data_IF_014563351516
#
_entry.id   IF_014563351516
#
_cell.length_a   1.000
_cell.length_b   1.000
_cell.length_c   1.000
_cell.angle_alpha   90.00
_cell.angle_beta   90.00
_cell.angle_gamma   90.00
#
_symmetry.space_group_name_H-M   'P 1'
#
loop_
_entity.id
_entity.type
_entity.pdbx_description
1 polymer ?
#
# COMPACT_ATOMS: atom_id res chain seq x y z
N UNK A 1 26.66 -65.52 6.11
CA UNK A 1 25.95 -64.54 7.18
C UNK A 1 26.04 -63.38 6.48
N UNK A 2 24.56 -62.94 6.48
CA UNK A 2 24.59 -61.91 5.46
C UNK A 2 23.49 -60.88 6.62
N UNK A 3 23.90 -59.92 7.00
CA UNK A 3 23.19 -59.18 7.74
C UNK A 3 22.43 -57.61 7.27
N UNK A 4 21.16 -57.97 7.10
CA UNK A 4 20.17 -57.31 6.86
C UNK A 4 20.65 -55.81 7.42
N UNK A 5 20.98 -54.84 6.46
CA UNK A 5 20.80 -53.04 7.30
C UNK A 5 19.15 -53.15 7.19
N UNK A 6 18.83 -52.42 7.66
CA UNK A 6 17.10 -51.60 7.98
C UNK A 6 17.23 -50.23 7.56
N UNK A 7 16.97 -49.81 6.77
CA UNK A 7 17.20 -48.34 6.76
C UNK A 7 15.20 -47.63 7.10
N UNK A 8 15.24 -47.09 8.16
CA UNK A 8 14.65 -46.14 9.19
C UNK A 8 14.31 -44.73 8.04
N UNK A 9 13.45 -44.57 6.80
CA UNK A 9 12.74 -43.65 6.09
C UNK A 9 11.98 -43.46 6.70
N UNK A 10 12.63 -41.90 7.45
CA UNK A 10 11.33 -41.32 8.28
C UNK A 10 10.46 -40.10 7.14
N UNK A 11 9.45 -40.46 7.12
CA UNK A 11 8.74 -39.88 6.34
C UNK A 11 8.77 -37.95 7.01
N UNK A 12 9.13 -36.99 6.47
CA UNK A 12 8.86 -35.63 6.94
C UNK A 12 7.63 -35.21 6.22
N UNK A 13 6.11 -35.76 6.77
CA UNK A 13 5.03 -34.81 6.18
C UNK A 13 5.64 -33.10 6.24
N UNK A 14 5.23 -32.81 4.84
CA UNK A 14 5.47 -30.97 4.73
C UNK A 14 3.74 -31.02 4.62
N UNK A 15 3.51 -30.45 5.78
CA UNK A 15 1.73 -29.98 5.73
C UNK A 15 2.11 -28.49 5.26
N UNK A 16 2.58 -29.12 3.55
CA UNK A 16 2.30 -27.72 2.78
C UNK A 16 0.28 -27.50 2.60
N UNK A 17 0.34 -26.47 3.59
CA UNK A 17 -0.79 -26.00 3.80
C UNK A 17 -1.75 -25.75 2.38
N UNK A 18 -1.70 -26.59 1.19
CA UNK A 18 -2.52 -26.59 -0.18
C UNK A 18 -3.71 -25.39 0.25
N UNK A 19 -3.40 -24.32 0.05
CA UNK A 19 -4.89 -23.25 -0.28
C UNK A 19 -5.47 -23.75 -1.56
N UNK A 20 -6.77 -24.63 -0.88
CA UNK A 20 -7.71 -24.83 -2.17
C UNK A 20 -8.50 -23.49 -2.49
N UNK A 21 -8.20 -23.47 -4.03
CA UNK A 21 -9.32 -22.67 -4.89
C UNK A 21 -10.50 -23.33 -4.43
N UNK A 22 -10.90 -22.44 -3.89
CA UNK A 22 -12.47 -22.55 -3.81
C UNK A 22 -13.17 -22.32 -5.03
N UNK A 23 -14.74 -22.94 -5.43
CA UNK A 23 -15.70 -22.62 -6.16
C UNK A 23 -15.79 -20.73 -6.12
N UNK A 24 -15.59 -20.20 -5.23
CA UNK A 24 -15.61 -18.53 -4.90
C UNK A 24 -14.16 -17.95 -5.80
N UNK A 25 -13.43 -18.30 -6.53
CA UNK A 25 -12.45 -17.88 -7.12
C UNK A 25 -12.98 -17.26 -8.59
N UNK A 26 -14.04 -18.03 -8.80
CA UNK A 26 -14.72 -17.53 -10.56
C UNK A 26 -15.66 -16.32 -10.27
N UNK A 27 -15.50 -15.37 -9.13
CA UNK A 27 -16.17 -14.25 -9.31
C UNK A 27 -15.22 -13.03 -9.15
N UNK A 28 -14.19 -12.76 -9.62
CA UNK A 28 -12.93 -11.61 -9.69
C UNK A 28 -13.72 -10.65 -10.51
N UNK A 29 -14.22 -9.51 -9.61
CA UNK A 29 -14.79 -8.47 -10.65
C UNK A 29 -13.59 -7.98 -11.52
N UNK A 30 -14.32 -7.57 -12.83
CA UNK A 30 -13.75 -6.72 -13.78
C UNK A 30 -13.06 -5.34 -13.44
N UNK A 31 -12.02 -5.01 -13.25
CA UNK A 31 -11.73 -3.42 -12.71
C UNK A 31 -12.14 -2.77 -13.90
N UNK A 32 -12.71 -1.29 -13.19
CA UNK A 32 -13.04 -0.25 -14.01
C UNK A 32 -12.39 1.06 -14.08
N UNK A 33 -11.82 0.98 -15.30
CA UNK A 33 -10.29 2.13 -15.72
C UNK A 33 -11.34 3.46 -15.44
N UNK A 34 -10.49 4.25 -14.32
CA UNK A 34 -10.93 5.75 -13.76
C UNK A 34 -10.17 7.00 -14.53
N UNK A 35 -8.66 6.42 -15.10
CA UNK A 35 -8.23 7.68 -16.03
C UNK A 35 -7.42 6.82 -16.84
N UNK A 36 -7.11 7.75 -17.83
CA UNK A 36 -6.21 7.10 -18.96
C UNK A 36 -4.92 8.23 -18.50
N UNK A 37 -3.74 7.44 -19.08
CA UNK A 37 -2.37 7.56 -18.58
C UNK A 37 -1.69 8.17 -17.58
N UNK A 38 -0.71 8.00 -17.13
CA UNK A 38 0.46 8.58 -16.43
C UNK A 38 -0.01 8.95 -15.17
N UNK A 39 -1.12 8.50 -14.62
CA UNK A 39 -1.73 8.97 -13.19
C UNK A 39 -1.82 7.60 -12.00
N UNK A 40 -1.25 7.53 -11.02
CA UNK A 40 -1.31 6.41 -9.94
C UNK A 40 -1.11 7.04 -8.50
N UNK A 41 -1.09 6.17 -7.71
CA UNK A 41 -1.06 6.41 -6.13
C UNK A 41 -2.41 7.39 -5.80
N UNK A 42 -3.74 6.74 -6.00
CA UNK A 42 -5.10 7.41 -5.51
C UNK A 42 -5.26 7.32 -4.47
N UNK A 43 -5.65 8.46 -3.41
CA UNK A 43 -6.03 8.67 -2.33
C UNK A 43 -7.25 8.79 -2.21
N UNK A 44 -8.50 8.09 -1.67
CA UNK A 44 -10.04 8.52 -1.68
C UNK A 44 -10.11 9.22 -0.71
N UNK A 45 -10.99 10.68 -0.63
CA UNK A 45 -10.83 11.95 0.53
C UNK A 45 -12.31 10.92 0.81
N UNK A 46 -11.87 11.28 2.65
CA UNK A 46 -13.05 10.45 3.55
C UNK A 46 -14.74 10.89 3.40
N UNK A 47 -14.81 11.66 2.55
CA UNK A 47 -16.20 11.95 2.41
C UNK A 47 -16.87 10.68 0.61
N UNK A 48 -15.73 10.54 0.74
CA UNK A 48 -15.78 9.42 -0.28
C UNK A 48 -16.08 10.23 -2.24
N UNK A 49 -16.26 10.98 -2.21
CA UNK A 49 -16.53 12.46 -3.39
C UNK A 49 -15.48 12.41 -4.53
N UNK A 50 -14.21 12.22 -4.02
CA UNK A 50 -13.04 12.87 -4.45
C UNK A 50 -11.78 11.61 -4.65
N UNK A 51 -11.03 12.21 -5.44
CA UNK A 51 -9.51 11.24 -5.46
C UNK A 51 -8.56 12.23 -5.50
N UNK A 52 -7.43 12.59 -4.79
CA UNK A 52 -6.38 12.92 -4.82
C UNK A 52 -5.43 11.47 -5.16
N UNK A 53 -4.29 12.16 -6.42
CA UNK A 53 -3.58 11.23 -6.97
C UNK A 53 -2.57 11.44 -7.67
N UNK A 54 -1.47 10.83 -8.01
CA UNK A 54 -0.21 11.82 -8.85
C UNK A 54 -0.69 11.22 -10.75
N UNK A 55 0.12 12.88 -11.21
CA UNK A 55 -0.38 12.80 -12.72
C UNK A 55 0.97 13.75 -13.33
N UNK A 56 1.47 12.82 -14.53
CA UNK A 56 2.43 13.73 -15.28
C UNK A 56 2.08 14.59 -16.07
N UNK A 57 0.45 15.00 -16.09
CA UNK A 57 -0.13 15.71 -17.20
C UNK A 57 0.52 17.52 -17.17
N UNK A 58 0.91 17.75 -16.44
CA UNK A 58 1.79 19.19 -15.97
C UNK A 58 3.50 18.96 -16.51
N UNK A 59 3.69 17.97 -17.05
CA UNK A 59 5.16 17.52 -17.02
C UNK A 59 6.31 17.03 -16.19
N UNK A 60 5.58 17.08 -15.07
CA UNK A 60 6.06 16.54 -13.85
C UNK A 60 5.25 16.12 -12.67
N UNK A 61 5.44 15.20 -11.43
CA UNK A 61 4.80 14.48 -10.79
C UNK A 61 4.59 15.55 -10.11
N UNK A 62 2.80 16.11 -10.22
CA UNK A 62 2.24 17.02 -9.36
C UNK A 62 0.84 15.93 -8.84
N UNK A 63 0.07 16.66 -7.71
CA UNK A 63 -0.97 16.31 -7.12
C UNK A 63 -2.21 17.00 -8.05
N UNK A 64 -3.09 15.57 -8.27
CA UNK A 64 -4.50 16.40 -8.98
C UNK A 64 -5.49 16.01 -8.26
N UNK A 65 -6.35 16.28 -8.12
CA UNK A 65 -7.43 15.70 -7.64
C UNK A 65 -8.84 15.65 -9.07
N UNK A 66 -9.55 14.71 -8.78
CA UNK A 66 -10.70 14.34 -9.37
C UNK A 66 -12.03 13.71 -8.61
N UNK A 67 -13.22 13.93 -9.30
CA UNK A 67 -14.23 13.15 -8.48
C UNK A 67 -13.78 11.59 -8.58
N UNK A 68 -14.80 10.82 -7.63
CA UNK A 68 -14.12 9.84 -7.60
C UNK A 68 -15.01 8.68 -8.72
N UNK A 69 -15.71 9.36 -9.57
CA UNK A 69 -16.09 8.69 -11.08
C UNK A 69 -15.37 8.96 -12.10
N UNK A 70 -14.18 9.77 -11.90
CA UNK A 70 -13.21 9.98 -13.14
C UNK A 70 -12.97 11.67 -13.43
N UNK A 71 -14.37 12.55 -13.31
CA UNK A 71 -14.06 13.77 -13.71
C UNK A 71 -13.59 14.54 -13.17
N UNK A 72 -14.01 15.80 -13.69
CA UNK A 72 -13.75 17.39 -12.98
C UNK A 72 -11.82 17.13 -12.68
N UNK A 73 -11.15 16.62 -13.40
CA UNK A 73 -9.99 16.34 -12.96
C UNK A 73 -9.19 18.25 -13.00
N UNK A 74 -8.29 18.71 -11.97
CA UNK A 74 -8.27 19.47 -11.51
C UNK A 74 -6.57 19.52 -10.71
N UNK A 75 -5.59 20.08 -11.25
CA UNK A 75 -3.91 20.77 -10.88
C UNK A 75 -4.75 21.37 -9.08
N UNK A 76 -3.63 20.25 -8.16
CA UNK A 76 -3.90 21.11 -7.03
C UNK A 76 -1.79 21.20 -6.67
N UNK A 77 -0.77 21.10 -7.09
CA UNK A 77 0.11 21.26 -7.10
C UNK A 77 0.91 22.31 -7.91
N UNK A 78 1.91 23.37 -8.26
CA UNK A 78 2.40 23.87 -9.31
C UNK A 78 4.10 24.36 -8.81
N UNK A 79 4.25 23.92 -8.21
CA UNK A 79 5.86 23.82 -7.61
C UNK A 79 6.84 22.96 -8.88
N UNK A 80 7.83 23.34 -8.36
CA UNK A 80 9.22 23.11 -8.85
C UNK A 80 9.55 21.79 -8.44
N UNK A 81 8.78 21.07 -7.18
CA UNK A 81 9.43 20.06 -6.55
C UNK A 81 8.26 18.74 -7.19
N UNK A 82 8.76 17.39 -7.32
CA UNK A 82 7.90 16.15 -7.73
C UNK A 82 7.37 16.16 -6.01
N UNK A 83 6.03 15.21 -6.60
CA UNK A 83 5.00 15.27 -5.05
C UNK A 83 4.57 13.71 -5.18
N UNK A 84 4.58 12.98 -4.10
CA UNK A 84 4.38 11.31 -4.38
C UNK A 84 3.73 10.98 -3.26
N UNK A 85 2.80 10.03 -3.34
CA UNK A 85 2.10 8.92 -2.30
C UNK A 85 1.10 10.30 -1.34
N UNK A 86 0.03 10.55 -1.81
CA UNK A 86 -0.90 11.32 -1.48
C UNK A 86 -1.20 10.51 -0.19
N UNK A 87 -2.03 10.62 0.73
CA UNK A 87 -3.12 10.44 1.74
C UNK A 87 -3.85 11.34 2.45
N UNK A 88 -5.05 11.30 2.17
CA UNK A 88 -5.90 12.07 2.48
C UNK A 88 -6.22 12.33 4.08
N UNK A 89 -6.08 13.10 4.80
CA UNK A 89 -6.47 12.52 6.51
C UNK A 89 -8.27 12.62 6.46
N UNK A 90 -8.24 11.43 7.30
CA UNK A 90 -9.68 11.02 8.10
C UNK A 90 -10.64 12.34 8.40
N UNK A 91 -10.48 13.48 9.08
CA UNK A 91 -11.09 14.84 8.99
C UNK A 91 -11.04 15.49 7.30
N UNK A 92 -10.26 14.77 6.82
CA UNK A 92 -10.69 15.74 5.15
C UNK A 92 -10.05 16.83 5.28
N UNK A 93 -9.14 17.66 5.98
CA UNK A 93 -8.68 19.06 6.18
C UNK A 93 -6.91 19.13 5.66
N UNK A 94 -6.73 18.09 5.35
CA UNK A 94 -5.25 17.89 5.03
C UNK A 94 -4.88 16.51 4.20
N UNK A 95 -3.75 17.20 3.29
CA UNK A 95 -3.18 15.34 2.44
C UNK A 95 -1.72 15.93 2.69
N UNK A 96 -1.52 14.20 3.50
CA UNK A 96 0.15 13.97 3.16
C UNK A 96 0.72 13.46 2.38
N UNK A 97 1.65 13.70 1.95
CA UNK A 97 2.80 13.66 0.46
C UNK A 97 3.93 13.69 0.65
N UNK A 98 5.05 12.78 -0.12
CA UNK A 98 5.90 12.81 -0.15
C UNK A 98 6.56 14.30 -1.56
N UNK A 99 7.34 14.91 -0.36
CA UNK A 99 7.92 16.24 -1.37
C UNK A 99 9.00 15.62 -1.37
N UNK A 100 9.32 15.60 -3.33
CA UNK A 100 11.12 15.47 -3.69
C UNK A 100 11.54 16.62 -4.19
N UNK A 101 12.74 17.05 -3.61
CA UNK A 101 13.81 17.42 -4.11
C UNK A 101 14.36 17.35 -4.79
N UNK A 102 15.24 18.33 -5.73
CA UNK A 102 16.77 17.21 -5.93
C UNK A 102 17.91 17.14 -4.71
N UNK A 103 17.59 17.33 -4.00
CA UNK A 103 18.30 17.16 -2.20
C UNK A 103 17.83 15.67 -1.49
N UNK A 104 16.85 15.38 -1.82
CA UNK A 104 15.77 14.53 -0.70
C UNK A 104 14.53 14.42 -1.15
N UNK A 105 14.05 13.12 -0.58
CA UNK A 105 12.72 13.09 -0.35
C UNK A 105 12.31 13.29 1.51
N UNK A 106 11.12 13.92 1.79
CA UNK A 106 10.75 14.07 2.61
C UNK A 106 8.87 14.37 2.89
N UNK A 107 8.43 13.66 3.86
CA UNK A 107 7.27 13.70 4.28
C UNK A 107 6.70 15.21 4.37
N UNK A 108 5.62 15.80 3.85
CA UNK A 108 4.94 17.15 4.27
C UNK A 108 3.53 16.96 4.41
N UNK A 109 2.84 17.66 4.63
CA UNK A 109 1.41 17.86 4.77
C UNK A 109 0.99 19.20 4.02
N UNK A 110 -0.09 19.44 3.29
CA UNK A 110 -0.63 20.36 3.44
C UNK A 110 -1.98 20.74 3.40
N UNK A 111 -3.00 22.12 3.22
CA UNK A 111 -4.63 21.44 3.49
C UNK A 111 -4.74 21.11 2.03
N UNK A 112 -6.12 20.68 2.47
CA UNK A 112 -6.75 20.20 1.20
C UNK A 112 -7.28 20.47 -0.17
N UNK A 113 -7.04 22.21 -0.12
CA UNK A 113 -7.03 22.49 -1.34
C UNK A 113 -5.48 23.02 -1.81
N UNK A 114 -4.49 22.27 -1.86
CA UNK A 114 -3.20 22.57 -1.98
C UNK A 114 -2.45 23.30 -1.32
N UNK A 115 -2.64 24.41 -0.28
CA UNK A 115 -2.05 25.54 0.29
C UNK A 115 -1.35 24.57 1.00
N UNK A 116 -0.75 25.85 1.90
CA UNK A 116 0.26 25.40 2.99
C UNK A 116 0.95 24.26 3.35
N UNK A 117 2.08 24.10 2.13
CA UNK A 117 2.68 22.99 2.41
C UNK A 117 4.02 23.30 3.81
N UNK A 118 4.00 21.97 4.59
CA UNK A 118 4.96 22.29 5.53
C UNK A 118 5.11 20.79 5.56
N UNK A 119 6.88 21.14 5.77
CA UNK A 119 7.59 19.61 5.67
C UNK A 119 7.11 19.11 6.99
N UNK A 120 7.42 17.70 7.41
CA UNK A 120 7.56 17.18 8.97
C UNK A 120 8.70 16.85 9.72
N UNK A 121 9.43 16.00 8.80
CA UNK A 121 10.58 15.26 8.68
C UNK A 121 11.50 15.76 8.85
N UNK A 122 12.96 15.40 9.41
CA UNK A 122 14.23 16.32 9.24
C UNK A 122 14.90 15.83 7.92
N UNK A 123 15.63 16.87 7.78
CA UNK A 123 16.82 16.69 6.55
C UNK A 123 17.75 15.53 7.14
N UNK A 124 17.96 14.72 7.92
CA UNK A 124 19.11 13.62 7.98
C UNK A 124 18.78 12.59 6.90
N UNK A 125 17.28 12.36 6.80
CA UNK A 125 16.79 11.29 6.66
C UNK A 125 15.84 11.19 5.16
N UNK A 126 16.13 10.62 4.53
CA UNK A 126 15.24 10.57 3.31
C UNK A 126 13.74 9.97 3.70
N UNK A 127 12.91 10.22 3.20
CA UNK A 127 11.20 9.56 4.07
C UNK A 127 10.33 9.36 2.62
N UNK A 128 9.50 8.25 2.87
CA UNK A 128 8.32 7.84 1.80
C UNK A 128 7.32 7.57 2.02
N UNK A 129 6.40 7.46 1.68
CA UNK A 129 4.44 6.52 1.73
C UNK A 129 4.13 6.98 3.46
N UNK A 130 3.81 7.73 3.29
CA UNK A 130 3.19 8.99 4.33
C UNK A 130 2.17 8.00 4.74
N UNK A 131 0.81 8.33 5.62
CA UNK A 131 0.11 7.87 6.13
C UNK A 131 -0.84 8.28 7.46
N UNK A 132 -2.11 8.39 7.34
CA UNK A 132 -2.37 9.15 8.46
C UNK A 132 -3.13 8.20 9.77
N UNK A 133 -2.94 8.57 11.21
CA UNK A 133 -3.64 8.32 12.20
C UNK A 133 -5.36 8.39 11.86
N UNK A 134 -5.71 7.83 12.82
CA UNK A 134 -7.59 7.84 12.46
C UNK A 134 -8.23 9.23 13.25
N UNK A 135 -7.63 9.99 13.88
CA UNK A 135 -7.85 11.08 14.48
C UNK A 135 -7.37 12.03 13.85
N UNK A 136 -6.28 11.76 12.80
CA UNK A 136 -5.66 12.98 11.76
C UNK A 136 -4.59 13.68 12.61
N UNK A 137 -3.84 13.24 13.64
CA UNK A 137 -2.67 13.72 14.27
C UNK A 137 -1.38 13.82 14.26
N UNK A 138 -1.63 12.08 14.00
CA UNK A 138 -0.01 11.78 13.15
C UNK A 138 -0.23 11.32 11.93
N UNK A 139 1.12 11.28 11.69
CA UNK A 139 1.50 10.77 10.00
C UNK A 139 2.50 9.52 10.61
N UNK A 140 2.41 8.20 10.01
CA UNK A 140 3.22 7.47 9.89
C UNK A 140 4.13 7.05 8.25
N UNK A 141 5.40 6.93 8.79
CA UNK A 141 6.29 7.11 7.35
C UNK A 141 6.92 5.85 7.48
N UNK A 142 7.94 5.62 6.82
CA UNK A 142 9.19 4.90 6.54
C UNK A 142 10.26 5.76 6.05
N UNK A 143 11.66 5.84 6.62
CA UNK A 143 13.10 5.69 6.26
C UNK A 143 13.33 5.25 4.37
N UNK A 144 13.79 5.96 3.52
CA UNK A 144 14.27 4.99 2.83
C UNK A 144 16.32 5.38 2.40
N UNK A 145 17.10 6.08 3.25
CA UNK A 145 17.66 6.01 3.20
C UNK A 145 18.48 4.79 3.00
N UNK A 146 18.72 3.88 3.30
CA UNK A 146 19.34 2.26 3.21
C UNK A 146 18.48 1.89 2.01
N UNK A 147 17.56 2.20 1.17
CA UNK A 147 17.00 1.33 0.37
C UNK A 147 17.95 1.34 -1.01
N UNK A 148 18.66 2.73 -1.07
CA UNK A 148 19.63 2.21 -1.87
C UNK A 148 21.35 1.43 -2.34
N UNK A 149 21.03 1.29 -3.47
CA UNK A 149 22.47 0.64 -3.91
C UNK A 149 23.87 1.49 -2.89
N UNK A 150 24.61 0.73 -2.39
CA UNK A 150 25.10 -0.58 -2.08
C UNK A 150 24.19 -0.98 -0.58
N UNK A 151 23.44 0.00 0.00
CA UNK A 151 22.97 -0.20 1.51
C UNK A 151 21.52 -1.36 1.65
N UNK A 152 21.10 -1.88 0.66
CA UNK A 152 19.92 -2.13 1.07
C UNK A 152 19.26 -3.02 2.38
N UNK A 153 19.67 -2.09 3.00
CA UNK A 153 20.07 -3.19 4.47
C UNK A 153 19.06 -2.85 5.67
N UNK A 154 18.31 -1.33 5.70
CA UNK A 154 16.82 -0.92 6.72
C UNK A 154 16.83 0.06 6.18
N UNK A 155 15.03 -0.16 6.37
CA UNK A 155 13.92 1.28 6.28
C UNK A 155 13.05 1.01 7.82
N UNK A 156 13.09 1.78 8.32
CA UNK A 156 12.86 1.42 9.62
C UNK A 156 10.98 2.28 9.19
N UNK A 157 10.21 1.94 10.34
CA UNK A 157 8.60 3.21 10.44
C UNK A 157 8.67 3.83 11.48
N UNK A 158 8.03 4.81 11.51
CA UNK A 158 8.05 6.22 12.33
C UNK A 158 6.82 7.09 12.16
N UNK A 159 6.28 7.59 13.29
CA UNK A 159 5.58 8.22 13.65
C UNK A 159 6.03 9.79 14.05
N UNK A 160 5.19 10.62 13.15
CA UNK A 160 5.19 12.15 13.36
C UNK A 160 3.95 12.86 14.23
N UNK A 161 4.10 13.31 15.28
CA UNK A 161 2.58 14.04 15.75
C UNK A 161 3.10 15.28 15.23
N UNK A 162 1.68 15.94 14.44
CA UNK A 162 1.54 16.94 13.95
C UNK A 162 2.04 18.08 14.99
N UNK A 163 1.38 18.28 15.91
CA UNK A 163 1.36 19.40 17.22
C UNK A 163 2.63 19.88 17.73
N UNK A 164 2.98 18.32 17.94
CA UNK A 164 4.57 18.70 18.88
C UNK A 164 5.72 18.53 18.24
N UNK A 165 5.78 17.92 16.83
CA UNK A 165 6.69 17.25 15.49
C UNK A 165 7.92 16.39 15.87
N UNK A 166 7.34 15.82 17.43
CA UNK A 166 7.75 14.77 18.14
C UNK A 166 8.07 13.54 17.06
N UNK A 167 8.90 12.60 16.82
CA UNK A 167 9.14 11.86 15.96
C UNK A 167 9.65 10.93 16.70
N UNK A 168 8.72 9.05 16.87
CA UNK A 168 8.72 8.32 17.21
C UNK A 168 9.21 6.78 16.68
N UNK A 169 9.89 6.25 16.50
CA UNK A 169 10.38 5.01 16.01
C UNK A 169 9.89 3.90 16.61
N UNK A 170 8.54 3.45 15.43
CA UNK A 170 8.09 2.33 15.64
C UNK A 170 8.68 0.81 15.47
N UNK A 171 8.47 0.92 14.21
CA UNK A 171 9.34 -0.59 13.82
C UNK A 171 10.57 -0.53 13.03
N UNK A 172 11.46 -1.05 14.13
CA UNK A 172 13.10 -1.15 13.47
C UNK A 172 13.33 -2.49 13.28
N UNK A 173 14.72 -2.29 12.53
CA UNK A 173 15.55 -3.99 12.25
C UNK A 173 15.02 -3.91 11.22
N UNK A 174 15.60 -4.75 10.09
CA UNK A 174 15.30 -4.68 8.70
C UNK A 174 14.95 -3.70 7.71
N UNK A 175 14.30 -4.31 6.73
CA UNK A 175 13.64 -3.35 5.66
C UNK A 175 12.05 -3.32 5.43
N UNK A 176 11.66 -1.92 6.65
CA UNK A 176 9.76 -2.20 6.78
C UNK A 176 9.53 -1.06 6.23
N UNK A 177 8.11 -1.20 5.50
CA UNK A 177 7.69 -0.35 4.70
C UNK A 177 6.29 -0.31 4.70
N UNK A 178 5.55 0.77 4.16
CA UNK A 178 3.97 1.15 3.80
C UNK A 178 3.17 0.99 5.17
N UNK A 179 3.84 1.69 6.01
CA UNK A 179 3.10 1.31 7.33
C UNK A 179 1.57 1.99 7.54
N UNK A 180 0.99 1.36 7.95
CA UNK A 180 -0.72 1.87 7.79
C UNK A 180 -1.73 1.63 9.30
N UNK A 181 -2.38 2.27 9.63
CA UNK A 181 -2.92 1.94 10.61
C UNK A 181 -3.94 0.97 11.01
N UNK A 182 -4.51 -0.12 11.46
CA UNK A 182 -5.88 0.18 11.66
C UNK A 182 -6.74 1.47 12.07
N UNK A 183 -8.19 1.10 11.74
CA UNK A 183 -9.31 2.55 11.90
C UNK A 183 -9.34 2.48 13.56
N UNK A 184 -9.33 1.29 14.29
CA UNK A 184 -9.30 1.36 15.75
C UNK A 184 -8.06 2.04 16.51
N UNK A 185 -6.87 2.09 15.86
CA UNK A 185 -5.55 2.77 16.28
C UNK A 185 -4.68 1.56 17.40
N UNK A 186 -5.22 0.45 16.99
CA UNK A 186 -4.52 -1.02 18.03
C UNK A 186 -3.56 -1.16 17.08
N UNK A 187 -3.50 -1.41 16.11
CA UNK A 187 -2.79 -1.81 15.09
C UNK A 187 -1.82 -1.67 14.06
N UNK A 188 -0.73 -1.72 13.33
CA UNK A 188 -0.35 -1.48 12.39
C UNK A 188 -0.01 -2.62 11.34
N UNK A 189 -0.59 -2.62 9.93
CA UNK A 189 -0.17 -3.25 8.75
C UNK A 189 1.09 -2.89 8.00
N UNK A 190 1.72 -3.65 7.85
CA UNK A 190 3.00 -3.27 7.40
C UNK A 190 3.73 -4.17 5.96
N UNK A 191 4.38 -3.43 5.27
CA UNK A 191 5.23 -4.63 4.21
C UNK A 191 6.97 -4.93 5.08
N UNK A 192 7.15 -6.21 5.11
CA UNK A 192 8.55 -6.65 5.41
C UNK A 192 9.08 -7.28 4.75
N UNK A 193 10.57 -6.57 4.41
CA UNK A 193 11.00 -7.51 3.39
C UNK A 193 12.15 -8.96 4.34
N UNK A 194 11.91 -10.04 3.64
CA UNK A 194 12.33 -10.82 4.81
C UNK A 194 13.35 -11.97 3.90
N UNK A 195 14.11 -11.27 2.74
CA UNK A 195 14.68 -12.08 1.95
C UNK A 195 15.05 -11.05 0.73
N UNK A 196 16.00 -11.60 -0.08
CA UNK A 196 16.16 -11.56 -1.59
C UNK A 196 15.08 -10.70 -2.39
N UNK A 197 14.06 -12.24 -1.98
CA UNK A 197 13.35 -12.07 -3.86
C UNK A 197 11.86 -12.04 -2.73
N UNK A 198 11.14 -12.40 -1.64
CA UNK A 198 10.48 -11.98 -0.52
C UNK A 198 10.44 -10.72 0.21
N UNK A 199 8.97 -10.53 -0.03
CA UNK A 199 8.38 -9.26 1.42
C UNK A 199 6.71 -9.97 1.37
N UNK A 200 6.47 -9.47 3.12
CA UNK A 200 5.22 -10.24 3.69
C UNK A 200 4.60 -9.72 3.85
N UNK A 201 3.05 -9.02 3.92
CA UNK A 201 2.52 -8.11 4.78
C UNK A 201 2.06 -8.81 6.50
N UNK A 202 2.81 -7.79 6.90
CA UNK A 202 2.92 -8.26 8.83
C UNK A 202 2.13 -7.24 9.38
N UNK A 203 1.54 -7.28 10.88
CA UNK A 203 0.92 -6.66 11.86
C UNK A 203 1.75 -6.78 12.85
N UNK A 204 1.42 -5.88 13.46
CA UNK A 204 2.11 -5.73 15.23
C UNK A 204 0.72 -4.88 15.76
N UNK A 205 1.29 -4.73 17.17
CA UNK A 205 0.57 -3.35 17.96
C UNK A 205 0.95 -2.50 18.10
N UNK A 206 -0.08 -1.41 18.22
CA UNK A 206 0.45 0.18 18.19
C UNK A 206 1.62 0.50 18.37
N UNK A 207 2.15 -0.17 19.53
CA UNK A 207 3.33 0.16 19.60
C UNK A 207 4.94 -0.57 18.73
N UNK A 208 4.63 -0.99 17.61
CA UNK A 208 4.97 -1.73 16.92
C UNK A 208 5.64 -2.98 17.20
N UNK A 209 5.55 -3.75 18.59
CA UNK A 209 5.35 -4.91 19.12
C UNK A 209 4.75 -6.14 18.86
N UNK A 210 5.00 -7.27 18.83
CA UNK A 210 4.17 -8.43 18.54
C UNK A 210 3.75 -8.37 16.89
N UNK A 211 4.65 -8.51 16.27
CA UNK A 211 4.68 -8.52 15.13
C UNK A 211 4.60 -9.76 14.24
N UNK A 212 3.39 -9.85 13.33
CA UNK A 212 3.16 -11.01 13.20
C UNK A 212 3.17 -11.16 11.66
N UNK A 213 3.65 -12.33 10.92
CA UNK A 213 2.73 -12.50 9.36
C UNK A 213 1.61 -13.13 8.95
N UNK A 214 1.50 -12.56 8.40
CA UNK A 214 -0.85 -12.86 7.63
C UNK A 214 0.01 -13.03 6.71
N UNK A 215 0.89 -13.05 5.80
CA UNK A 215 0.80 -13.91 4.17
C UNK A 215 1.53 -15.07 3.90
N UNK A 216 2.75 -15.13 4.82
CA UNK A 216 3.65 -16.11 4.92
C UNK A 216 3.97 -17.25 3.84
N UNK A 217 4.09 -16.72 2.51
CA UNK A 217 4.15 -17.58 1.06
C UNK A 217 5.76 -16.64 0.73
N UNK A 218 5.79 -17.59 -0.72
CA UNK A 218 7.21 -17.04 -0.98
C UNK A 218 6.97 -16.27 -2.17
N UNK A 219 6.19 -15.47 -2.23
CA UNK A 219 5.78 -14.32 -2.98
C UNK A 219 5.93 -13.42 -2.59
N UNK A 220 5.90 -12.13 -2.98
CA UNK A 220 6.22 -10.55 -2.85
C UNK A 220 4.36 -10.39 -2.54
N UNK A 221 4.56 -9.86 -1.10
CA UNK A 221 3.19 -9.27 -0.57
C UNK A 221 3.41 -7.78 -0.21
N UNK A 222 2.97 -7.19 -0.60
CA UNK A 222 3.09 -5.76 -0.34
C UNK A 222 1.44 -4.44 -0.30
N UNK A 223 2.21 -3.11 0.26
CA UNK A 223 1.41 -2.21 0.02
C UNK A 223 -0.07 -2.55 1.18
N UNK A 224 0.21 -3.44 2.01
CA UNK A 224 -1.10 -3.13 3.04
C UNK A 224 -2.11 -1.79 2.95
N UNK A 225 -3.26 -2.23 2.96
CA UNK A 225 -4.57 -1.13 3.14
C UNK A 225 -5.94 -1.56 4.12
N UNK A 226 -5.86 -1.19 5.39
CA UNK A 226 -7.48 -1.15 6.09
C UNK A 226 -7.98 -1.01 5.30
N UNK A 227 -9.65 -1.53 5.57
CA UNK A 227 -10.69 -1.54 5.43
C UNK A 227 -11.34 -0.18 6.44
N UNK A 228 -11.97 0.32 6.33
CA UNK A 228 -12.62 1.32 6.97
C UNK A 228 -13.16 0.99 8.19
N UNK A 229 -13.89 -0.54 8.02
CA UNK A 229 -14.44 -1.15 9.29
C UNK A 229 -13.32 -1.70 9.94
N UNK A 230 -12.20 -1.75 9.83
CA UNK A 230 -10.60 -2.35 10.33
C UNK A 230 -11.01 -3.97 10.27
N UNK A 231 -12.12 -4.90 9.25
CA UNK A 231 -12.03 -6.31 9.37
C UNK A 231 -10.99 -6.74 8.22
N UNK A 232 -11.37 -5.91 7.37
CA UNK A 232 -9.91 -6.84 5.98
C UNK A 232 -9.11 -5.77 5.63
N UNK A 233 -7.84 -6.28 5.12
CA UNK A 233 -6.64 -5.90 4.65
C UNK A 233 -6.46 -5.99 3.14
N UNK A 234 -6.58 -5.17 2.29
CA UNK A 234 -6.04 -5.34 1.01
C UNK A 234 -4.61 -4.76 0.75
N UNK A 235 -4.24 -5.55 -0.04
CA UNK A 235 -2.25 -6.11 -0.50
C UNK A 235 -2.20 -6.40 -1.85
N UNK A 236 -1.52 -6.02 -2.07
CA UNK A 236 -0.89 -6.23 -3.90
C UNK A 236 0.58 -7.58 -3.43
N UNK A 237 0.16 -8.32 -4.83
CA UNK A 237 0.99 -9.99 -4.66
C UNK A 237 1.15 -10.06 -5.57
N UNK A 238 2.49 -11.01 -6.14
CA UNK A 238 2.57 -11.91 -7.53
C UNK A 238 2.46 -13.01 -7.55
N UNK A 239 1.73 -13.36 -6.47
CA UNK A 239 1.27 -15.13 -6.40
C UNK A 239 0.61 -15.65 -7.51
N UNK A 240 -0.03 -14.63 -8.45
CA UNK A 240 -0.91 -15.25 -9.61
C UNK A 240 0.06 -15.11 -10.75
N UNK A 241 0.58 -14.46 -10.72
CA UNK A 241 0.98 -13.40 -12.41
C UNK A 241 2.41 -13.36 -12.35
N UNK A 242 2.86 -12.28 -13.43
CA UNK A 242 4.29 -11.98 -13.07
C UNK A 242 4.34 -10.68 -12.89
N UNK A 243 3.33 -9.95 -12.71
CA UNK A 243 3.08 -8.27 -11.81
C UNK A 243 2.33 -8.88 -10.71
N UNK A 244 2.35 -7.94 -10.39
CA UNK A 244 1.08 -7.47 -9.00
C UNK A 244 0.24 -7.57 -9.35
N UNK A 245 -0.70 -8.18 -8.01
CA UNK A 245 -2.51 -8.13 -8.08
C UNK A 245 -3.07 -7.99 -7.11
N UNK A 246 -4.15 -7.34 -7.17
CA UNK A 246 -4.84 -7.02 -5.94
C UNK A 246 -5.72 -8.10 -4.93
N UNK A 247 -5.37 -8.44 -3.73
CA UNK A 247 -5.72 -9.04 -3.19
C UNK A 247 -6.35 -8.40 -1.38
N UNK A 248 -7.57 -9.26 -1.16
CA UNK A 248 -8.46 -9.00 0.34
C UNK A 248 -8.48 -10.21 1.25
N UNK A 249 -7.55 -10.04 2.36
CA UNK A 249 -8.18 -11.02 3.24
C UNK A 249 -8.65 -10.17 4.60
N UNK A 250 -8.98 -10.98 5.35
CA UNK A 250 -9.30 -11.10 6.55
C UNK A 250 -8.13 -10.34 7.74
N UNK A 251 -8.54 -9.45 8.50
CA UNK A 251 -7.54 -8.83 9.38
C UNK A 251 -6.39 -9.75 10.01
N UNK A 252 -6.84 -10.93 10.51
CA UNK A 252 -6.19 -12.08 11.09
C UNK A 252 -5.58 -12.98 9.91
N UNK A 253 -5.37 -12.22 8.70
CA UNK A 253 -4.93 -12.99 7.52
C UNK A 253 -5.45 -14.28 6.78
N UNK A 254 -6.69 -15.03 7.62
CA UNK A 254 -7.24 -15.59 6.87
C UNK A 254 -7.87 -15.33 5.46
N UNK A 255 -7.99 -16.26 5.03
CA UNK A 255 -9.50 -15.91 4.02
C UNK A 255 -9.02 -15.29 2.50
N UNK A 256 -7.82 -15.24 2.43
CA UNK A 256 -6.94 -14.75 1.10
C UNK A 256 -7.43 -14.16 -0.53
N UNK A 257 -8.16 -13.75 -0.79
CA UNK A 257 -8.35 -14.03 -2.18
C UNK A 257 -8.37 -12.87 -3.22
N UNK A 258 -8.28 -13.03 -4.52
CA UNK A 258 -7.75 -12.11 -5.70
C UNK A 258 -9.29 -11.50 -6.25
N UNK A 259 -9.05 -10.20 -5.93
CA UNK A 259 -10.16 -9.30 -6.21
C UNK A 259 -10.20 -8.62 -7.63
N UNK A 260 -8.67 -8.25 -8.23
CA UNK A 260 -8.58 -7.55 -9.26
C UNK A 260 -7.23 -8.56 -10.32
N UNK A 261 -7.51 -9.02 -10.86
CA UNK A 261 -6.69 -9.73 -12.08
C UNK A 261 -6.43 -8.27 -13.25
N UNK A 262 -5.36 -7.84 -13.48
CA UNK A 262 -5.08 -6.91 -14.84
C UNK A 262 -3.69 -7.74 -15.38
N UNK A 263 -4.40 -6.99 -16.55
CA UNK A 263 -2.45 -7.36 -17.37
C UNK A 263 -1.22 -6.83 -16.64
N UNK A 264 -1.60 -5.86 -16.07
CA UNK A 264 -0.30 -5.26 -15.65
C UNK A 264 0.04 -5.07 -14.47
N UNK A 265 0.74 -4.44 -13.48
CA UNK A 265 0.98 -4.54 -11.99
C UNK A 265 0.16 -3.38 -11.15
N UNK A 266 -0.96 -3.96 -10.53
CA UNK A 266 -1.73 -3.85 -9.60
C UNK A 266 -1.16 -3.47 -8.43
N UNK A 267 -0.81 -2.29 -8.16
CA UNK A 267 -0.30 -1.79 -6.47
C UNK A 267 -1.37 -0.41 -5.45
N UNK A 268 -0.60 -0.45 -4.79
CA UNK A 268 -1.27 0.63 -3.56
C UNK A 268 -2.42 0.98 -3.52
N UNK A 269 -3.29 -0.39 -2.69
CA UNK A 269 -4.69 -0.12 -2.99
C UNK A 269 -5.40 0.38 -2.16
N UNK A 270 -6.49 1.24 -2.56
CA UNK A 270 -7.17 1.94 -1.15
C UNK A 270 -8.43 1.54 -0.97
N UNK A 271 -9.06 1.81 0.24
CA UNK A 271 -10.61 1.50 -0.27
C UNK A 271 -10.94 2.90 0.04
N UNK A 272 -12.32 2.85 -0.92
CA UNK A 272 -13.37 3.70 -0.49
C UNK A 272 -14.05 4.07 0.98
N UNK A 273 -14.11 4.79 1.62
CA UNK A 273 -14.70 5.44 2.90
C UNK A 273 -16.09 4.29 3.50
N UNK A 274 -16.92 3.81 2.38
CA UNK A 274 -17.60 2.60 2.63
C UNK A 274 -17.52 1.57 2.46
N UNK A 275 -16.27 1.25 2.18
CA UNK A 275 -15.68 0.08 2.05
C UNK A 275 -16.01 -0.90 0.74
N UNK A 276 -16.77 -0.13 -0.15
CA UNK A 276 -17.58 -0.73 -0.89
C UNK A 276 -16.30 -1.05 -2.52
N UNK A 277 -15.84 -0.17 -2.38
CA UNK A 277 -14.52 -0.59 -3.65
C UNK A 277 -13.29 -0.39 -3.14
N UNK A 278 -12.47 -0.68 -4.23
CA UNK A 278 -10.63 -0.67 -4.44
C UNK A 278 -10.42 0.26 -4.85
N UNK A 279 -9.87 1.27 -5.09
CA UNK A 279 -8.76 2.25 -6.40
C UNK A 279 -7.44 1.65 -6.06
N UNK A 280 -7.10 1.04 -7.30
CA UNK A 280 -5.48 0.84 -7.63
C UNK A 280 -4.61 1.83 -8.43
N UNK A 281 -3.64 1.60 -8.40
CA UNK A 281 -2.42 1.71 -9.49
C UNK A 281 -2.39 0.87 -10.46
N UNK A 282 -2.70 0.55 -11.50
CA UNK A 282 -1.99 -0.29 -12.69
C UNK A 282 -1.31 0.13 -13.28
N UNK A 283 -0.21 -0.19 -14.06
CA UNK A 283 1.18 -0.48 -14.83
C UNK A 283 1.43 -1.42 -15.98
N UNK A 284 1.21 -0.75 -17.20
CA UNK A 284 1.20 -1.54 -18.25
C UNK A 284 2.82 -1.25 -18.79
N UNK A 285 3.49 -2.55 -19.01
CA UNK A 285 4.58 -2.36 -19.81
C UNK A 285 4.65 -2.03 -21.27
N UNK A 286 4.84 -0.79 -22.28
CA UNK A 286 4.50 -0.56 -23.46
C UNK A 286 6.03 -0.22 -24.30
N UNK A 287 5.65 -0.56 -25.54
CA UNK A 287 7.07 -0.31 -26.48
C UNK A 287 7.76 0.89 -26.31
N UNK A 288 6.96 2.04 -25.41
CA UNK A 288 7.90 3.30 -25.20
C UNK A 288 7.72 3.84 -23.98
N UNK A 289 7.94 2.73 -22.86
CA UNK A 289 7.80 3.00 -21.33
C UNK A 289 6.81 2.40 -20.95
N UNK A 290 6.41 3.09 -19.52
CA UNK A 290 5.52 2.49 -18.47
C UNK A 290 4.25 3.30 -18.40
N UNK A 291 2.85 2.95 -18.81
CA UNK A 291 1.67 3.42 -18.46
C UNK A 291 0.79 3.09 -17.49
N UNK A 292 0.72 3.85 -16.75
CA UNK A 292 0.27 3.91 -15.51
C UNK A 292 -1.27 4.32 -15.49
N UNK A 293 -2.23 3.91 -15.02
CA UNK A 293 -3.80 3.92 -14.71
C UNK A 293 -4.23 4.04 -13.39
N UNK A 294 -4.95 4.74 -13.43
CA UNK A 294 -6.27 4.22 -11.37
C UNK A 294 -7.32 3.25 -12.08
N UNK A 295 -7.20 2.27 -11.59
CA UNK A 295 -8.22 1.38 -11.74
C UNK A 295 -9.14 1.12 -10.39
N UNK A 296 -10.09 0.64 -10.35
CA UNK A 296 -11.48 0.88 -9.03
C UNK A 296 -12.15 -0.48 -9.23
N UNK A 297 -12.09 -1.48 -8.47
CA UNK A 297 -12.82 -2.77 -8.35
C UNK A 297 -13.56 -2.71 -7.03
N UNK A 298 -14.58 -3.26 -7.01
CA UNK A 298 -15.90 -3.71 -5.98
C UNK A 298 -14.71 -4.54 -4.94
N UNK A 299 -14.97 -4.34 -3.47
CA UNK A 299 -14.29 -5.49 -2.50
C UNK A 299 -15.21 -6.30 -2.23
N UNK A 300 -16.10 -6.87 -2.66
CA UNK A 300 -17.17 -7.98 -2.67
C UNK A 300 -17.64 -8.55 -3.91
N UNK A 301 -17.55 -10.14 -4.56
CA UNK A 301 -18.47 -10.50 -5.97
C UNK A 301 -19.93 -9.77 -5.70
N UNK A 302 -20.41 -9.48 -6.52
CA UNK A 302 -21.86 -8.71 -7.09
C UNK A 302 -22.25 -10.55 -7.33
N UNK A 303 -23.19 -10.69 -6.07
CA UNK A 303 -24.96 -12.02 -7.01
C UNK A 303 -24.80 -12.10 -8.24
N UNK A 304 -24.52 -12.85 -9.39
CA UNK A 304 -25.23 -13.04 -10.38
C UNK A 304 -26.44 -12.86 -11.03
N UNK A 305 -27.06 -11.96 -11.07
CA UNK A 305 -28.23 -11.67 -10.92
C UNK A 305 -29.04 -13.22 -11.60
N UNK A 306 -30.28 -13.17 -11.06
CA UNK A 306 -30.70 -14.40 -11.78
C UNK A 306 -31.58 -14.22 -12.62
#
# INVERSE_FOLDING_TARGET
MITKVTSLLGSWVVLLGAWQASAADLEISIPIQITHAQNFDPSPSPDGKKLVFISMLSGKEQLFTMDADGKNIAQLTRDDADHEDPAWSPDGKKIALVLITKERTSIAVMNADGSNIEVLTPKEHNTIHPNWSADSKQVIYCTNDDLAPPKKNEAQINVVDLATKKITPLITGGINTYGSWSPDMKQIAFRKIIGEENSEVFVANADGLNQRNLTNNPFFDGWPAWSPDGRKIAFASNRRSHGYQIFVMNADGANGRLVANTEGRGTAPRWSPDAKKIYFTNCVEKDYGTDCEILMVRSEPQPIGK
#
